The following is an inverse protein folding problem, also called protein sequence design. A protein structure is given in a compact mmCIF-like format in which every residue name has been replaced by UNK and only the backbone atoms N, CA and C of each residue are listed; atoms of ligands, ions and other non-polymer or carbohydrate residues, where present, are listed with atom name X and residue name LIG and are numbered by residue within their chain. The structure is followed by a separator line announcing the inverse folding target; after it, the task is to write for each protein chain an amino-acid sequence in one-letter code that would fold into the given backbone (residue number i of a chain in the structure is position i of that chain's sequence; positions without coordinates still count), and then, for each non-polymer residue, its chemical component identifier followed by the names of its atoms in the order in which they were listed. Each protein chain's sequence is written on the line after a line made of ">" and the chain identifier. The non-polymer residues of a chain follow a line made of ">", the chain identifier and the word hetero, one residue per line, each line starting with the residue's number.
data_IF_802816494831
#
_entry.id   IF_802816494831
#
_cell.length_a   1.000
_cell.length_b   1.000
_cell.length_c   1.000
_cell.angle_alpha   90.00
_cell.angle_beta   90.00
_cell.angle_gamma   90.00
#
_symmetry.space_group_name_H-M   'P 1'
#
loop_
_entity.id
_entity.type
_entity.pdbx_description
1 polymer ?
#
# COMPACT_ATOMS: atom_id res chain seq x y z
N UNK A 1 10.90 -10.54 12.41
CA UNK A 1 9.92 -10.16 11.14
C UNK A 1 11.05 -10.19 9.42
N UNK A 2 11.12 -11.19 8.88
CA UNK A 2 12.10 -11.04 7.62
C UNK A 2 12.01 -9.62 6.73
N UNK A 3 12.61 -9.03 7.11
CA UNK A 3 12.47 -7.48 6.56
C UNK A 3 12.06 -7.63 4.94
N UNK A 4 12.95 -8.61 4.07
CA UNK A 4 13.47 -8.57 2.96
C UNK A 4 11.81 -8.89 2.06
N UNK A 5 10.83 -8.83 2.55
CA UNK A 5 9.37 -9.49 1.62
C UNK A 5 8.47 -7.98 1.91
N UNK A 6 9.10 -7.23 2.43
CA UNK A 6 8.08 -5.33 2.65
C UNK A 6 8.88 -4.37 3.02
N UNK A 7 10.02 -4.62 2.36
CA UNK A 7 11.26 -3.58 1.47
C UNK A 7 10.30 -2.77 0.86
N UNK A 8 9.97 -3.04 -0.20
CA UNK A 8 9.66 -2.09 -1.43
C UNK A 8 8.28 -1.09 -1.21
N UNK A 9 7.38 -1.95 -0.03
CA UNK A 9 5.95 -1.54 0.71
C UNK A 9 6.68 -0.17 0.98
N UNK A 10 7.17 -0.65 2.34
CA UNK A 10 7.52 0.02 2.95
C UNK A 10 8.43 1.56 2.52
N UNK A 11 9.48 1.13 1.21
CA UNK A 11 9.92 2.53 0.67
C UNK A 11 9.54 2.69 0.12
N UNK A 12 8.18 2.59 -1.06
CA UNK A 12 6.79 3.40 -1.12
C UNK A 12 6.43 3.78 -0.33
N UNK A 13 6.05 3.67 1.02
CA UNK A 13 5.03 4.88 1.61
C UNK A 13 5.57 5.66 1.96
N UNK A 14 7.15 5.39 2.50
CA UNK A 14 7.89 6.58 2.88
C UNK A 14 8.18 7.64 1.82
N UNK A 15 8.53 7.00 0.58
CA UNK A 15 8.70 7.97 -0.77
C UNK A 15 7.82 8.99 -1.20
N UNK A 16 6.61 8.61 -1.25
CA UNK A 16 5.19 9.40 -1.02
C UNK A 16 5.47 10.12 0.01
N UNK A 17 5.06 9.56 1.40
CA UNK A 17 5.22 10.44 2.23
C UNK A 17 6.10 11.79 2.06
N UNK A 18 7.04 11.45 1.43
CA UNK A 18 7.88 13.03 1.33
C UNK A 18 8.19 13.46 -0.25
N UNK A 19 6.78 13.47 -0.38
CA UNK A 19 6.50 13.92 -2.18
C UNK A 19 6.65 15.21 -1.73
N UNK A 20 5.91 16.40 -0.90
CA UNK A 20 6.06 17.68 -0.98
C UNK A 20 7.58 17.81 -0.33
N UNK A 21 8.70 17.28 0.54
CA UNK A 21 9.80 17.77 0.28
C UNK A 21 10.51 17.08 -0.89
N UNK A 22 10.21 16.72 -1.56
CA UNK A 22 11.19 16.06 -3.06
C UNK A 22 10.33 17.35 -4.20
N UNK A 23 9.17 17.59 -4.03
CA UNK A 23 8.67 18.73 -4.67
C UNK A 23 9.62 19.78 -4.24
N UNK A 24 9.12 20.05 -3.21
CA UNK A 24 10.19 21.57 -2.48
C UNK A 24 11.81 21.49 -3.25
N UNK A 25 12.52 20.41 -3.02
CA UNK A 25 13.59 20.77 -3.42
C UNK A 25 13.96 20.28 -5.05
N UNK A 26 12.64 20.27 -5.74
CA UNK A 26 12.87 20.04 -6.81
C UNK A 26 12.43 21.82 -7.96
N UNK A 27 11.28 21.69 -7.24
CA UNK A 27 10.87 23.46 -7.91
C UNK A 27 11.44 24.71 -6.90
N UNK A 28 11.46 24.63 -5.51
CA UNK A 28 11.73 25.68 -4.75
C UNK A 28 13.88 26.42 -5.20
N UNK A 29 14.30 25.17 -4.81
CA UNK A 29 15.67 25.31 -5.21
C UNK A 29 16.21 25.88 -6.17
N UNK A 30 15.92 25.82 -7.46
CA UNK A 30 15.76 26.68 -8.25
C UNK A 30 15.45 28.06 -8.17
N UNK A 31 14.61 28.24 -7.43
CA UNK A 31 14.82 29.77 -7.52
C UNK A 31 15.26 30.62 -6.28
N UNK A 32 15.62 29.46 -5.38
CA UNK A 32 16.75 30.24 -3.82
C UNK A 32 17.74 30.40 -4.10
N UNK A 33 18.72 29.33 -4.92
CA UNK A 33 20.08 29.25 -5.32
C UNK A 33 20.18 29.91 -6.77
N UNK A 34 21.67 30.56 -6.88
CA UNK A 34 22.03 30.93 -8.14
C UNK A 34 22.81 29.65 -8.76
N UNK A 35 21.77 28.71 -9.57
CA UNK A 35 21.56 27.64 -10.03
C UNK A 35 22.51 27.86 -12.13
N UNK A 36 23.05 27.16 -12.13
CA UNK A 36 23.71 27.44 -13.63
C UNK A 36 22.49 27.07 -14.68
N UNK A 37 22.00 27.28 -15.93
CA UNK A 37 21.36 26.64 -16.32
C UNK A 37 20.91 25.26 -16.62
N UNK A 38 22.42 25.00 -16.56
CA UNK A 38 22.50 23.34 -17.04
C UNK A 38 22.46 22.36 -15.61
N UNK A 39 22.14 23.20 -14.88
CA UNK A 39 22.11 22.40 -13.25
C UNK A 39 20.35 22.27 -13.38
N UNK A 40 19.88 23.58 -13.45
CA UNK A 40 18.56 23.70 -13.36
C UNK A 40 17.19 22.59 -14.39
N UNK A 41 18.43 22.18 -15.42
CA UNK A 41 17.98 21.16 -16.44
C UNK A 41 18.02 19.95 -15.73
N UNK A 42 19.02 20.11 -15.22
CA UNK A 42 19.06 18.71 -14.86
C UNK A 42 18.26 18.06 -13.49
N UNK A 43 18.16 18.74 -12.89
CA UNK A 43 17.04 19.37 -11.54
C UNK A 43 15.63 18.90 -12.09
N UNK A 44 15.04 19.61 -13.21
CA UNK A 44 13.95 19.36 -13.84
C UNK A 44 13.80 17.99 -14.54
N UNK A 45 14.46 17.54 -14.74
CA UNK A 45 14.66 16.10 -15.63
C UNK A 45 14.68 15.35 -14.43
N UNK A 46 14.78 15.62 -12.81
CA UNK A 46 14.53 14.64 -12.08
C UNK A 46 13.64 14.89 -10.88
N UNK A 47 12.61 15.60 -11.77
CA UNK A 47 11.55 15.99 -10.80
C UNK A 47 10.35 14.92 -11.37
N UNK A 48 9.88 14.34 -10.45
CA UNK A 48 8.77 13.01 -10.66
C UNK A 48 7.39 14.04 -10.77
N UNK A 49 6.82 13.56 -12.19
CA UNK A 49 5.45 14.55 -12.57
C UNK A 49 4.24 13.43 -11.48
N UNK A 50 3.63 14.25 -12.16
CA UNK A 50 1.94 14.29 -11.35
C UNK A 50 1.48 12.34 -11.76
N UNK A 51 1.81 12.17 -13.14
CA UNK A 51 1.79 10.78 -13.38
C UNK A 51 2.99 9.48 -12.51
N UNK A 52 4.07 10.19 -12.40
CA UNK A 52 4.82 9.25 -12.24
C UNK A 52 4.17 8.69 -10.57
N UNK A 53 3.82 10.29 -9.81
CA UNK A 53 3.64 9.59 -8.38
C UNK A 53 1.90 9.12 -8.08
N UNK A 54 1.15 9.11 -8.94
CA UNK A 54 -0.12 8.42 -9.66
C UNK A 54 0.65 7.02 -9.44
N UNK A 55 1.24 7.01 -10.35
CA UNK A 55 1.43 4.98 -10.41
C UNK A 55 2.30 4.51 -9.23
N UNK A 56 3.27 5.50 -8.50
CA UNK A 56 3.96 5.12 -6.98
C UNK A 56 2.62 5.09 -6.19
N UNK A 57 1.49 5.86 -6.36
CA UNK A 57 0.42 5.47 -5.13
C UNK A 57 -0.51 4.20 -5.33
N UNK A 58 -0.50 4.37 -6.60
CA UNK A 58 -2.07 2.92 -6.94
C UNK A 58 -0.43 1.68 -6.65
N UNK A 59 0.67 1.87 -7.18
CA UNK A 59 1.49 0.71 -6.39
C UNK A 59 1.58 0.38 -5.24
N UNK A 60 1.53 1.07 -4.04
CA UNK A 60 1.31 1.60 -2.85
C UNK A 60 0.25 0.74 -2.24
N UNK A 61 -0.66 1.06 -3.14
CA UNK A 61 -2.42 0.64 -2.66
C UNK A 61 -2.75 -1.21 -3.36
N UNK A 62 -1.89 -1.37 -4.31
CA UNK A 62 -1.99 -2.31 -4.42
C UNK A 62 -1.28 -3.68 -3.47
N UNK A 63 -0.47 -3.01 -3.05
CA UNK A 63 1.03 -3.70 -2.11
C UNK A 63 0.54 -3.58 -0.63
N UNK A 64 -0.01 -2.79 -0.24
CA UNK A 64 -0.74 -2.35 1.26
C UNK A 64 -1.57 -3.78 1.86
N UNK A 65 -2.43 -4.08 1.07
CA UNK A 65 -3.30 -5.53 1.50
C UNK A 65 -2.14 -6.41 1.56
N UNK A 66 -1.73 -7.19 1.07
CA UNK A 66 -0.36 -8.12 0.74
C UNK A 66 0.55 -8.14 2.16
N UNK A 67 1.27 -6.74 2.51
CA UNK A 67 2.15 -6.18 3.28
C UNK A 67 1.14 -6.54 4.98
N UNK A 68 -0.03 -6.17 5.04
CA UNK A 68 -0.76 -5.93 6.18
C UNK A 68 -1.27 -7.95 6.31
N UNK A 69 -1.29 -8.62 5.32
CA UNK A 69 -1.72 -9.81 5.25
C UNK A 69 -0.34 -10.83 5.77
N UNK A 70 0.82 -10.68 5.09
CA UNK A 70 1.85 -11.13 5.58
C UNK A 70 2.32 -10.83 7.06
N UNK A 71 2.17 -9.67 7.60
CA UNK A 71 1.91 -9.35 8.82
C UNK A 71 1.72 -9.94 9.72
N UNK A 72 -0.13 -10.46 9.44
CA UNK A 72 -0.87 -10.89 10.38
C UNK A 72 -0.58 -12.00 10.30
N UNK A 73 0.09 -12.95 9.05
CA UNK A 73 0.16 -14.31 9.31
C UNK A 73 1.52 -14.74 9.79
N UNK A 74 2.46 -13.47 9.81
CA UNK A 74 4.04 -13.97 10.58
C UNK A 74 4.22 -13.43 12.07
N UNK A 75 2.88 -13.30 12.75
CA UNK A 75 3.18 -13.14 14.03
C UNK A 75 3.10 -14.27 14.56
N UNK A 76 3.15 -14.66 16.22
CA UNK A 76 3.11 -15.68 16.81
C UNK A 76 2.61 -15.61 18.27
N UNK A 77 1.96 -14.48 17.65
CA UNK A 77 0.98 -14.02 19.51
C UNK A 77 -0.41 -14.71 18.52
N UNK A 78 -0.87 -14.91 17.65
CA UNK A 78 -2.22 -15.73 16.88
C UNK A 78 -2.36 -16.93 16.79
N UNK A 79 -3.35 -17.93 16.18
CA UNK A 79 -3.40 -18.81 15.19
C UNK A 79 -3.09 -18.73 13.74
N UNK A 80 -2.55 -19.03 13.29
CA UNK A 80 -2.07 -18.05 12.09
C UNK A 80 -2.56 -18.87 10.68
N UNK A 81 -2.49 -20.35 10.94
CA UNK A 81 -3.04 -21.22 10.06
C UNK A 81 -4.33 -21.13 10.00
N UNK A 82 -5.52 -21.14 11.01
CA UNK A 82 -6.90 -20.93 10.56
C UNK A 82 -7.36 -19.78 10.19
N UNK A 83 -6.54 -18.93 10.03
CA UNK A 83 -7.05 -17.30 9.34
C UNK A 83 -6.55 -17.38 7.65
N UNK A 84 -5.46 -18.23 7.71
CA UNK A 84 -4.85 -18.38 6.11
C UNK A 84 -5.62 -18.27 4.77
N UNK A 85 -6.61 -18.83 5.07
CA UNK A 85 -7.96 -19.37 4.69
C UNK A 85 -8.77 -18.08 3.96
N UNK A 86 -8.92 -17.17 4.92
CA UNK A 86 -9.83 -16.30 5.16
C UNK A 86 -9.11 -15.05 4.40
N UNK A 87 -7.67 -15.13 4.20
CA UNK A 87 -6.54 -13.79 4.21
C UNK A 87 -6.42 -14.41 2.76
N UNK A 88 -6.51 -15.19 2.11
CA UNK A 88 -6.32 -15.86 0.92
C UNK A 88 -7.74 -15.16 -0.04
N UNK A 89 -8.92 -15.72 0.61
CA UNK A 89 -9.97 -15.02 0.22
C UNK A 89 -10.07 -13.46 0.06
N UNK A 90 -9.75 -13.09 0.99
CA UNK A 90 -9.71 -11.78 0.81
C UNK A 90 -8.98 -10.97 0.02
N UNK A 91 -7.55 -11.45 -0.24
CA UNK A 91 -6.62 -10.99 -1.03
C UNK A 91 -7.24 -11.65 -2.68
N UNK A 92 -7.59 -12.59 -2.76
CA UNK A 92 -8.84 -12.47 -4.39
C UNK A 92 -9.62 -11.99 -4.27
N UNK A 93 -10.31 -11.52 -3.73
CA UNK A 93 -11.18 -10.89 -4.15
C UNK A 93 -11.22 -9.64 -4.03
N UNK A 94 -9.60 -9.15 -3.20
CA UNK A 94 -8.50 -7.23 -4.04
C UNK A 94 -8.76 -7.83 -5.11
N UNK A 95 -8.01 -8.40 -5.53
CA UNK A 95 -7.63 -8.40 -6.77
C UNK A 95 -8.95 -8.60 -8.05
N UNK A 96 -9.75 -8.99 -7.51
CA UNK A 96 -10.78 -9.02 -8.51
C UNK A 96 -12.01 -8.27 -8.68
N UNK A 97 -12.21 -7.69 -7.73
CA UNK A 97 -12.95 -6.63 -7.84
C UNK A 97 -12.65 -5.06 -8.58
N UNK A 98 -13.45 -5.46 -9.24
CA UNK A 98 -13.09 -4.16 -10.24
C UNK A 98 -13.37 -2.35 -9.48
N UNK A 99 -12.30 -1.67 -10.11
CA UNK A 99 -11.84 -0.49 -9.79
C UNK A 99 -13.00 0.56 -9.29
N UNK A 100 -14.34 0.41 -8.77
CA UNK A 100 -15.71 1.00 -8.66
C UNK A 100 -15.93 1.10 -7.06
N UNK A 101 -14.94 0.41 -6.32
CA UNK A 101 -15.27 0.25 -5.22
C UNK A 101 -14.08 0.16 -4.26
N UNK A 102 -13.59 1.09 -3.27
CA UNK A 102 -12.83 1.06 -2.52
C UNK A 102 -12.82 0.23 -1.51
N UNK A 103 -13.13 -0.64 -1.30
CA UNK A 103 -13.12 -1.56 -0.06
C UNK A 103 -11.77 -2.36 0.72
N UNK A 104 -11.36 -1.66 1.74
CA UNK A 104 -10.62 -1.59 2.82
C UNK A 104 -10.27 -3.18 2.89
N UNK A 105 -9.42 -3.25 3.25
CA UNK A 105 -9.15 -5.07 3.86
C UNK A 105 -9.99 -5.27 5.51
N UNK A 106 -9.64 -4.75 6.26
CA UNK A 106 -10.42 -4.13 7.28
C UNK A 106 -12.15 -4.87 7.28
N UNK A 107 -12.77 -3.73 5.84
CA UNK A 107 -14.19 -4.09 5.48
C UNK A 107 -14.37 -5.87 5.18
N UNK A 108 -13.52 -6.21 4.20
CA UNK A 108 -13.71 -7.37 3.46
C UNK A 108 -13.33 -8.69 4.37
N UNK A 109 -12.55 -8.62 5.27
CA UNK A 109 -12.26 -9.14 6.60
C UNK A 109 -13.19 -9.34 7.59
N UNK A 110 -14.38 -8.28 8.14
CA UNK A 110 -15.14 -8.10 9.07
C UNK A 110 -16.60 -8.63 7.98
N UNK A 111 -16.88 -8.51 6.66
CA UNK A 111 -17.63 -9.18 5.81
C UNK A 111 -17.57 -10.76 5.77
N UNK A 112 -16.12 -11.59 5.61
CA UNK A 112 -16.28 -12.54 5.51
C UNK A 112 -15.63 -13.48 7.19
N UNK A 113 -15.40 -12.73 8.31
CA UNK A 113 -15.56 -12.68 9.83
C UNK A 113 -17.13 -13.25 9.93
N UNK A 114 -18.01 -12.56 9.77
CA UNK A 114 -19.44 -12.39 9.76
C UNK A 114 -20.10 -13.36 8.66
N UNK A 115 -19.57 -13.61 7.66
CA UNK A 115 -19.87 -15.01 7.12
C UNK A 115 -19.37 -16.52 7.41
N UNK A 116 -18.04 -16.49 7.88
CA UNK A 116 -17.40 -17.69 8.50
C UNK A 116 -18.12 -17.73 9.71
N UNK A 117 -18.52 -17.03 10.89
CA UNK A 117 -19.44 -17.13 11.82
C UNK A 117 -20.70 -17.75 11.70
N UNK A 118 -21.35 -16.95 10.64
CA UNK A 118 -22.97 -17.49 10.15
C UNK A 118 -22.92 -19.09 9.46
N UNK A 119 -21.59 -19.16 8.93
CA UNK A 119 -21.10 -20.97 8.51
C UNK A 119 -21.05 -21.69 9.83
N UNK A 120 -19.95 -21.34 10.78
CA UNK A 120 -19.58 -22.09 11.90
C UNK A 120 -20.51 -22.07 12.71
N UNK A 121 -21.85 -21.42 13.12
CA UNK A 121 -22.35 -21.19 13.78
C UNK A 121 -23.90 -21.07 13.54
N UNK A 122 -24.14 -21.61 12.65
CA UNK A 122 -25.84 -21.98 11.93
C UNK A 122 -26.77 -21.50 12.69
N UNK A 123 -27.46 -20.35 12.55
CA UNK A 123 -28.34 -19.76 12.98
C UNK A 123 -29.48 -20.54 13.82
N UNK A 124 -28.60 -20.33 15.19
CA UNK A 124 -29.42 -20.16 16.33
C UNK A 124 -30.56 -19.81 16.27
N UNK A 125 -31.73 -20.23 16.01
CA UNK A 125 -33.28 -19.88 16.06
C UNK A 125 -33.88 -21.04 17.01
#
# INVERSE_FOLDING_TARGET
>A
MKIRWSSTYVMLFRFIFYKSVLSSLTYDLTKRMNLTPRQNRKLKKLSFTSFDWTILETLQTVLDPFYHSTKALSTRKRPTLSCNKTIMFALTNFLTIDDNVPMTLETLLKKTIVIDVWILYGKTY
#
